data_IF_215196706735
#
_entry.id   IF_215196706735
#
_cell.length_a   1.000
_cell.length_b   1.000
_cell.length_c   1.000
_cell.angle_alpha   90.00
_cell.angle_beta   90.00
_cell.angle_gamma   90.00
#
_symmetry.space_group_name_H-M   'P 1'
#
loop_
_entity.id
_entity.type
_entity.pdbx_description
1 polymer ?
#
# COMPACT_ATOMS: atom_id res chain seq x y z
N UNK A 1 25.37 10.79 -37.70
CA UNK A 1 26.71 11.06 -36.88
C UNK A 1 26.95 10.75 -35.99
N UNK A 2 26.93 10.12 -35.01
CA UNK A 2 27.56 10.06 -33.47
C UNK A 2 27.64 8.34 -33.20
N UNK A 3 28.79 7.82 -33.35
CA UNK A 3 28.51 5.85 -33.09
C UNK A 3 29.30 6.77 -31.12
N UNK A 4 28.74 5.78 -30.48
CA UNK A 4 29.04 5.76 -29.37
C UNK A 4 29.19 4.03 -28.59
N UNK A 5 30.08 4.28 -29.36
CA UNK A 5 30.31 2.43 -28.82
C UNK A 5 31.20 2.26 -27.06
N UNK A 6 30.01 1.78 -26.48
CA UNK A 6 30.65 1.36 -25.07
C UNK A 6 30.21 -0.01 -24.45
N UNK A 7 31.23 -0.98 -25.47
CA UNK A 7 31.94 -2.07 -24.45
C UNK A 7 31.66 -1.74 -22.86
N UNK A 8 30.83 -2.52 -21.99
CA UNK A 8 30.68 -2.74 -20.53
C UNK A 8 29.80 -3.58 -20.35
N UNK A 9 29.89 -5.02 -19.62
CA UNK A 9 29.40 -5.98 -18.42
C UNK A 9 28.07 -6.06 -18.52
N UNK A 10 27.48 -7.26 -18.34
CA UNK A 10 25.74 -7.63 -18.82
C UNK A 10 25.03 -7.70 -17.61
N UNK A 11 25.95 -6.65 -16.26
CA UNK A 11 24.86 -6.23 -15.65
C UNK A 11 23.89 -4.94 -15.64
N UNK A 12 24.51 -4.35 -16.69
CA UNK A 12 23.79 -2.82 -16.92
C UNK A 12 22.63 -3.30 -17.92
N UNK A 13 22.57 -4.29 -18.36
CA UNK A 13 21.67 -4.79 -19.08
C UNK A 13 20.16 -5.22 -19.11
N UNK A 14 19.83 -5.73 -17.68
CA UNK A 14 18.91 -5.82 -16.71
C UNK A 14 18.09 -4.16 -16.58
N UNK A 15 19.05 -3.56 -15.81
CA UNK A 15 18.90 -2.42 -15.79
C UNK A 15 18.19 -1.48 -16.72
N UNK A 16 18.70 -1.59 -18.04
CA UNK A 16 18.05 -0.98 -19.45
C UNK A 16 17.24 -1.33 -19.79
N UNK A 17 17.13 -2.64 -20.24
CA UNK A 17 15.92 -3.45 -20.41
C UNK A 17 14.31 -3.06 -19.78
N UNK A 18 14.73 -2.91 -17.82
CA UNK A 18 13.46 -2.49 -17.03
C UNK A 18 13.52 -0.70 -17.12
N UNK A 19 14.26 -0.13 -17.48
CA UNK A 19 13.79 1.48 -18.06
C UNK A 19 13.80 1.28 -19.31
N UNK A 20 14.01 0.50 -20.46
CA UNK A 20 12.87 0.56 -21.86
C UNK A 20 11.90 0.17 -21.88
N UNK A 21 11.55 -0.80 -20.74
CA UNK A 21 9.89 -1.10 -20.08
C UNK A 21 9.08 0.05 -19.64
N UNK A 22 9.69 0.69 -19.22
CA UNK A 22 9.51 1.48 -18.35
C UNK A 22 8.85 2.84 -19.39
N UNK A 23 9.96 3.08 -20.00
CA UNK A 23 9.47 4.02 -21.74
C UNK A 23 8.77 3.68 -22.74
N UNK A 24 8.78 2.43 -22.66
CA UNK A 24 7.34 2.02 -23.19
C UNK A 24 6.38 3.18 -23.29
N UNK A 25 5.98 4.25 -23.76
CA UNK A 25 4.79 5.23 -23.27
C UNK A 25 3.46 4.54 -23.88
N UNK A 26 3.40 3.32 -24.68
CA UNK A 26 2.18 2.96 -24.78
C UNK A 26 1.45 2.58 -23.58
N UNK A 27 1.91 1.62 -22.39
CA UNK A 27 1.70 1.22 -21.82
C UNK A 27 1.08 2.04 -20.81
N UNK A 28 1.92 3.21 -20.31
CA UNK A 28 1.34 4.25 -19.46
C UNK A 28 0.66 5.15 -19.93
N UNK A 29 0.40 5.27 -21.31
CA UNK A 29 -0.34 5.99 -22.20
C UNK A 29 -1.75 4.99 -22.13
N UNK A 30 -1.98 4.06 -22.12
CA UNK A 30 -2.93 3.02 -22.54
C UNK A 30 -3.89 2.72 -20.76
N UNK A 31 -3.22 2.90 -19.75
CA UNK A 31 -3.54 3.10 -18.80
C UNK A 31 -3.86 4.31 -17.17
N UNK A 32 -2.99 5.07 -17.87
CA UNK A 32 -3.01 6.40 -17.16
C UNK A 32 -3.26 7.76 -18.30
N UNK A 33 -3.32 7.81 -19.38
CA UNK A 33 -3.98 8.39 -20.14
C UNK A 33 -5.36 9.27 -19.76
N UNK A 34 -6.63 8.31 -19.86
CA UNK A 34 -8.04 9.00 -19.52
C UNK A 34 -7.61 9.48 -18.20
N UNK A 35 -6.91 9.04 -17.30
CA UNK A 35 -7.20 10.31 -16.20
C UNK A 35 -6.04 11.74 -15.99
N UNK A 36 -4.93 11.19 -17.09
CA UNK A 36 -4.18 12.80 -17.29
C UNK A 36 -4.00 13.73 -18.25
N UNK A 37 -5.17 13.17 -19.51
CA UNK A 37 -5.91 14.11 -20.11
C UNK A 37 -6.31 14.94 -19.76
N UNK A 38 -5.73 16.16 -19.97
CA UNK A 38 -5.62 17.39 -19.32
C UNK A 38 -6.55 17.98 -20.67
N UNK A 39 -8.24 17.94 -20.51
CA UNK A 39 -8.84 18.29 -21.24
C UNK A 39 -8.99 20.44 -21.32
N UNK A 40 -8.08 20.94 -20.59
CA UNK A 40 -8.26 22.40 -20.47
C UNK A 40 -7.71 23.41 -21.03
N UNK A 41 -7.58 24.53 -20.85
CA UNK A 41 -6.70 25.50 -21.56
C UNK A 41 -5.91 26.04 -20.32
N UNK A 42 -4.22 25.62 -20.59
CA UNK A 42 -3.15 25.63 -19.86
C UNK A 42 -3.79 27.27 -18.50
N UNK A 43 -4.25 27.35 -17.68
CA UNK A 43 -4.40 28.78 -17.21
C UNK A 43 -3.64 28.47 -15.44
N UNK A 44 -3.43 29.32 -14.98
CA UNK A 44 -2.21 29.44 -13.56
C UNK A 44 -3.30 28.95 -12.34
N UNK A 45 -4.59 28.58 -12.58
CA UNK A 45 -5.57 27.27 -11.86
C UNK A 45 -5.58 25.98 -12.36
N UNK A 46 -5.38 25.96 -13.71
CA UNK A 46 -5.54 24.48 -14.25
C UNK A 46 -4.69 23.18 -13.95
N UNK A 47 -4.02 23.26 -12.64
CA UNK A 47 -3.57 22.79 -11.64
C UNK A 47 -4.20 22.14 -10.57
N UNK A 48 -5.52 22.36 -10.08
CA UNK A 48 -6.15 22.26 -9.33
C UNK A 48 -6.88 21.06 -9.57
N UNK A 49 -7.15 20.91 -11.11
CA UNK A 49 -8.36 19.87 -11.42
C UNK A 49 -7.23 18.72 -12.23
N UNK A 50 -5.88 18.87 -11.91
CA UNK A 50 -5.29 17.97 -12.03
C UNK A 50 -5.44 16.52 -11.63
N UNK A 51 -5.78 15.09 -12.11
CA UNK A 51 -5.83 14.31 -11.45
C UNK A 51 -4.13 14.11 -10.41
N UNK A 52 -3.89 14.30 -9.23
CA UNK A 52 -3.14 14.12 -8.39
C UNK A 52 -1.84 12.99 -8.00
N UNK A 53 -2.27 11.99 -8.83
CA UNK A 53 -1.48 10.59 -8.68
C UNK A 53 -2.52 9.72 -8.92
N UNK A 54 -2.08 8.65 -9.72
CA UNK A 54 -2.43 7.15 -10.06
C UNK A 54 -2.09 6.74 -8.85
N UNK A 55 -3.02 5.67 -8.28
CA UNK A 55 -2.86 4.64 -7.09
C UNK A 55 -3.11 3.78 -7.24
N UNK A 56 -2.72 2.57 -8.38
CA UNK A 56 -2.48 1.72 -8.77
C UNK A 56 -1.21 1.35 -9.53
N UNK A 57 -1.01 -0.29 -9.62
CA UNK A 57 -0.17 -0.67 -10.11
C UNK A 57 -0.35 -0.82 -12.13
N UNK A 58 0.55 -0.90 -12.78
CA UNK A 58 0.39 -0.93 -13.87
C UNK A 58 0.51 -2.30 -14.30
N UNK A 59 -0.29 -2.82 -15.48
CA UNK A 59 -0.61 -4.08 -15.64
C UNK A 59 1.04 -4.80 -16.05
N UNK A 60 1.94 -4.48 -16.55
CA UNK A 60 3.45 -4.70 -16.80
C UNK A 60 4.11 -5.52 -15.05
N UNK A 61 3.70 -4.54 -14.16
CA UNK A 61 4.44 -5.18 -12.63
C UNK A 61 3.91 -6.74 -12.08
N UNK A 62 2.28 -6.94 -12.66
CA UNK A 62 2.19 -8.37 -12.40
C UNK A 62 3.03 -9.38 -13.15
N UNK A 63 4.07 -9.27 -14.20
CA UNK A 63 4.47 -10.22 -15.05
C UNK A 63 6.34 -9.86 -14.03
N UNK A 64 6.60 -9.33 -13.16
CA UNK A 64 7.70 -9.11 -13.03
C UNK A 64 8.19 -10.85 -11.81
N UNK A 65 9.41 -10.79 -11.93
CA UNK A 65 9.59 -11.95 -10.84
C UNK A 65 9.63 -11.53 -9.70
N UNK A 66 9.68 -12.35 -9.07
CA UNK A 66 9.92 -12.43 -7.18
C UNK A 66 10.85 -11.11 -6.77
N UNK A 67 12.22 -10.86 -7.46
CA UNK A 67 13.54 -9.85 -6.70
C UNK A 67 12.87 -9.02 -7.38
N UNK A 68 12.42 -8.88 -8.93
CA UNK A 68 11.79 -7.50 -9.63
C UNK A 68 11.03 -7.25 -8.67
N UNK A 69 9.60 -7.85 -8.41
CA UNK A 69 8.92 -7.48 -7.02
C UNK A 69 9.17 -6.86 -6.31
N UNK A 70 10.34 -7.05 -5.67
CA UNK A 70 10.99 -6.92 -4.39
C UNK A 70 11.92 -5.46 -4.51
N UNK A 71 12.11 -5.11 -5.79
CA UNK A 71 12.84 -3.93 -5.66
C UNK A 71 11.54 -2.68 -5.95
N UNK A 72 10.79 -3.37 -6.50
CA UNK A 72 9.43 -2.23 -6.73
C UNK A 72 9.00 -1.79 -5.30
N UNK A 73 8.93 -2.53 -4.31
CA UNK A 73 8.37 -2.57 -3.15
C UNK A 73 9.28 -1.76 -2.23
N UNK A 74 10.67 -1.96 -2.51
CA UNK A 74 11.54 -1.47 -1.56
C UNK A 74 10.98 0.13 -2.23
N UNK A 75 11.01 0.84 -3.78
CA UNK A 75 10.96 1.69 -4.26
C UNK A 75 9.59 2.80 -3.40
N UNK A 76 8.67 1.62 -3.39
CA UNK A 76 7.15 2.17 -2.63
C UNK A 76 7.32 2.70 -0.98
N UNK A 77 8.16 1.73 -0.55
CA UNK A 77 8.65 1.50 0.90
C UNK A 77 9.10 2.87 1.03
N UNK A 78 10.29 3.50 0.05
CA UNK A 78 10.97 4.78 0.21
C UNK A 78 10.11 5.68 0.17
N UNK A 79 9.47 5.66 -0.68
CA UNK A 79 8.40 6.84 -1.00
C UNK A 79 7.38 7.47 0.28
N UNK A 80 6.55 5.69 0.59
CA UNK A 80 5.06 6.27 1.37
C UNK A 80 5.73 5.42 2.70
N UNK A 81 6.68 4.86 3.14
CA UNK A 81 6.86 3.52 3.98
C UNK A 81 7.50 4.42 5.53
N UNK A 82 7.67 3.66 6.55
CA UNK A 82 8.24 3.70 7.83
C UNK A 82 9.71 3.13 8.12
N UNK A 83 10.70 4.54 7.97
CA UNK A 83 11.93 3.41 8.19
C UNK A 83 12.63 3.93 9.26
N UNK A 84 12.06 4.52 10.60
CA UNK A 84 11.89 4.07 11.61
C UNK A 84 11.92 2.62 12.66
N UNK A 85 11.12 1.94 11.89
CA UNK A 85 11.07 0.44 13.08
C UNK A 85 11.77 -0.21 12.13
N UNK A 86 12.25 -1.55 12.47
CA UNK A 86 12.33 -2.90 12.13
C UNK A 86 11.10 -3.54 10.95
N UNK A 87 10.36 -2.85 11.68
CA UNK A 87 8.86 -3.46 10.97
C UNK A 87 8.71 -2.96 9.75
N UNK A 88 8.52 -3.38 8.58
CA UNK A 88 8.33 -3.01 6.76
C UNK A 88 6.78 -2.26 7.01
N UNK A 89 6.69 -1.71 6.80
CA UNK A 89 5.03 -0.79 7.00
C UNK A 89 4.96 -0.05 5.86
N UNK A 90 4.00 0.20 5.34
CA UNK A 90 3.31 1.32 4.01
C UNK A 90 2.16 1.80 4.29
N UNK A 91 2.01 3.01 4.08
CA UNK A 91 1.21 3.66 4.19
C UNK A 91 0.26 4.33 3.15
N UNK A 92 -1.31 3.97 2.76
CA UNK A 92 -1.93 4.73 1.64
C UNK A 92 -3.68 4.93 2.25
N UNK A 93 -4.15 5.97 1.54
CA UNK A 93 -5.48 6.09 1.51
C UNK A 93 -6.03 5.52 0.54
N UNK A 94 -5.78 4.91 -0.27
CA UNK A 94 -6.19 4.36 -1.89
C UNK A 94 -6.63 2.58 -1.59
N UNK A 95 -8.23 2.36 -1.39
CA UNK A 95 -7.95 1.20 -1.14
C UNK A 95 -7.73 0.47 -1.99
N UNK A 96 -8.41 0.86 -3.05
CA UNK A 96 -7.77 -0.33 -4.76
C UNK A 96 -5.98 -0.42 -4.59
N UNK A 97 -5.12 0.55 -4.27
CA UNK A 97 -4.13 0.16 -3.99
C UNK A 97 -3.36 -0.33 -2.87
N UNK A 98 -4.12 -0.42 -1.57
CA UNK A 98 -3.51 -1.29 -1.09
C UNK A 98 -4.14 -2.66 -0.65
N UNK A 99 -5.13 -3.14 -1.74
CA UNK A 99 -5.55 -4.17 -1.96
C UNK A 99 -4.42 -5.08 -3.08
N UNK A 100 -4.47 -3.79 -3.90
CA UNK A 100 -2.95 -4.74 -4.76
C UNK A 100 -1.95 -4.48 -4.05
N UNK A 101 -1.12 -3.95 -3.25
CA UNK A 101 -0.26 -3.69 -2.71
C UNK A 101 -0.09 -5.05 -1.80
N UNK A 102 -1.41 -5.63 -1.69
CA UNK A 102 -1.14 -6.84 -0.58
C UNK A 102 -1.19 -7.96 -1.69
N UNK A 103 -1.19 -7.82 -2.90
CA UNK A 103 -1.10 -8.90 -3.38
C UNK A 103 0.20 -9.16 -4.23
N UNK A 104 0.75 -7.64 -4.48
CA UNK A 104 2.03 -7.82 -4.86
C UNK A 104 3.23 -8.04 -3.17
N UNK A 105 3.28 -7.58 -2.53
CA UNK A 105 4.00 -8.31 -1.44
C UNK A 105 3.56 -9.55 -1.36
N UNK A 106 2.55 -10.30 -1.70
CA UNK A 106 2.44 -11.97 -1.91
C UNK A 106 3.27 -12.05 -2.75
N UNK A 107 3.16 -11.66 -4.38
CA UNK A 107 3.87 -12.38 -5.28
C UNK A 107 5.63 -11.99 -5.24
N UNK A 108 6.05 -10.96 -4.19
CA UNK A 108 7.72 -10.97 -3.62
C UNK A 108 7.34 -11.60 -2.83
N UNK A 109 6.90 -12.92 -2.20
CA UNK A 109 7.05 -13.72 -1.44
C UNK A 109 7.33 -13.03 0.27
N UNK A 110 6.06 -12.06 0.72
CA UNK A 110 6.45 -11.87 1.52
C UNK A 110 4.93 -12.51 2.41
N UNK A 111 5.32 -12.44 3.64
CA UNK A 111 3.95 -12.21 4.63
C UNK A 111 3.31 -10.87 4.44
N UNK A 112 2.09 -10.72 4.56
CA UNK A 112 1.42 -9.19 4.32
C UNK A 112 -0.07 -9.21 5.57
N UNK A 113 -0.32 -8.04 6.16
CA UNK A 113 -1.59 -7.96 6.96
C UNK A 113 -1.54 -6.40 6.01
N UNK A 114 -2.95 -5.85 6.23
CA UNK A 114 -3.30 -4.70 6.84
C UNK A 114 -4.44 -4.09 7.80
N UNK A 115 -4.52 -2.77 8.47
CA UNK A 115 -5.29 -2.37 9.26
C UNK A 115 -5.41 -1.33 9.25
N UNK A 116 -6.43 -0.87 9.82
CA UNK A 116 -6.82 1.12 9.34
C UNK A 116 -6.14 1.55 10.40
N UNK A 117 -5.67 2.75 10.25
CA UNK A 117 -4.38 3.64 11.50
C UNK A 117 -5.56 4.65 11.40
N UNK A 118 -6.42 5.16 11.00
CA UNK A 118 -7.42 5.82 11.54
C UNK A 118 -8.37 6.24 10.00
N UNK A 119 -9.40 6.41 10.66
CA UNK A 119 -10.88 6.80 9.84
C UNK A 119 -10.27 8.22 9.22
N UNK A 120 -11.37 8.35 7.67
CA UNK A 120 -11.60 9.75 7.81
C UNK A 120 -12.33 10.53 8.82
N UNK A 121 -12.23 11.93 9.04
CA UNK A 121 -12.57 12.73 9.93
C UNK A 121 -11.98 13.01 11.08
N UNK A 122 -10.49 11.79 11.32
CA UNK A 122 -10.08 11.66 12.66
C UNK A 122 -8.80 13.23 12.16
N UNK A 123 -9.02 13.63 13.93
CA UNK A 123 -8.32 14.53 14.18
C UNK A 123 -6.79 14.48 14.13
N UNK A 124 -5.79 14.61 12.95
CA UNK A 124 -4.57 14.33 12.71
C UNK A 124 -3.61 14.74 13.47
N UNK A 125 -3.76 16.37 14.00
CA UNK A 125 -2.78 17.37 14.43
C UNK A 125 -3.35 18.63 14.31
N UNK A 126 -2.79 19.66 14.76
CA UNK A 126 -3.42 20.80 14.67
C UNK A 126 -2.30 22.01 13.78
N UNK A 127 -2.25 22.74 12.75
CA UNK A 127 -1.73 23.39 12.39
C UNK A 127 -1.91 25.07 13.02
N UNK A 128 -1.04 25.71 12.61
CA UNK A 128 -1.38 27.45 13.08
C UNK A 128 -1.70 28.10 11.91
N UNK A 129 -2.45 28.84 12.28
CA UNK A 129 -3.61 29.69 11.31
C UNK A 129 -2.25 30.43 11.05
N UNK A 130 -2.34 30.90 9.56
CA UNK A 130 -2.09 31.67 8.75
C UNK A 130 -0.05 31.31 8.37
N UNK A 131 0.09 30.33 8.80
CA UNK A 131 1.27 29.97 8.35
C UNK A 131 1.29 29.31 7.18
N UNK A 132 2.47 30.14 6.29
CA UNK A 132 2.90 29.39 4.68
C UNK A 132 4.30 28.87 5.07
N UNK A 133 4.35 27.98 5.06
CA UNK A 133 5.87 27.42 4.75
C UNK A 133 5.68 26.02 6.20
N UNK A 134 7.13 25.69 6.44
CA UNK A 134 7.77 24.83 7.78
C UNK A 134 6.48 24.42 8.62
N UNK A 135 5.81 23.55 8.44
CA UNK A 135 4.44 23.55 9.57
C UNK A 135 5.20 23.09 10.78
N UNK A 136 4.83 23.56 11.70
CA UNK A 136 4.94 23.29 13.23
C UNK A 136 3.43 22.64 13.53
N UNK A 137 3.57 21.30 12.92
CA UNK A 137 2.21 20.61 13.34
C UNK A 137 2.37 20.19 15.02
N UNK A 138 1.37 20.38 15.24
CA UNK A 138 1.41 19.92 16.94
C UNK A 138 0.14 18.66 17.20
N UNK A 139 0.84 17.45 17.80
CA UNK A 139 -0.64 16.55 17.70
C UNK A 139 -1.46 16.83 18.77
N UNK A 140 -2.66 16.08 18.68
CA UNK A 140 -4.03 16.35 19.59
C UNK A 140 -3.77 16.74 20.93
N UNK A 141 -2.62 15.57 21.64
CA UNK A 141 -2.14 15.72 22.81
C UNK A 141 -1.89 16.77 23.16
N UNK A 142 -1.07 17.63 22.49
CA UNK A 142 -0.21 18.36 22.96
C UNK A 142 -0.68 19.88 22.67
N UNK A 143 -1.91 19.68 22.02
CA UNK A 143 -3.18 21.03 21.56
C UNK A 143 -3.98 21.09 23.00
N UNK A 144 -4.28 20.04 23.78
CA UNK A 144 -5.44 19.76 24.34
C UNK A 144 -4.44 20.62 25.83
N UNK A 145 -3.57 20.58 25.95
CA UNK A 145 -2.73 20.92 26.66
C UNK A 145 -2.72 22.92 26.59
N UNK A 146 -2.79 23.75 25.79
CA UNK A 146 -2.97 24.67 25.34
C UNK A 146 -4.43 25.75 26.50
N UNK A 147 -3.49 26.66 26.42
CA UNK A 147 -5.05 27.75 26.97
C UNK A 147 -5.32 27.70 25.84
N UNK A 148 -6.76 28.65 25.86
CA UNK A 148 -7.71 28.77 25.11
C UNK A 148 -7.43 30.09 23.84
N UNK A 149 -6.75 30.86 24.61
CA UNK A 149 -6.08 32.14 23.68
C UNK A 149 -5.27 31.28 22.71
N UNK A 150 -3.96 30.66 23.26
CA UNK A 150 -3.41 29.89 22.08
C UNK A 150 -3.98 28.54 21.06
N UNK A 151 -4.64 28.16 21.37
CA UNK A 151 -5.92 27.30 20.92
C UNK A 151 -6.19 27.86 19.60
N UNK A 152 -6.96 28.98 19.99
CA UNK A 152 -7.29 29.93 18.67
C UNK A 152 -6.37 30.42 17.44
N UNK A 153 -5.30 30.49 17.92
CA UNK A 153 -4.57 30.33 17.03
C UNK A 153 -3.85 28.96 15.91
N UNK A 154 -4.69 28.14 16.15
CA UNK A 154 -4.62 26.73 15.30
C UNK A 154 -6.08 26.03 14.65
N UNK A 155 -5.72 25.57 13.46
CA UNK A 155 -6.62 24.69 12.72
C UNK A 155 -6.22 23.18 12.95
N UNK A 156 -7.33 22.48 13.07
CA UNK A 156 -7.59 21.31 12.83
C UNK A 156 -7.01 20.28 11.49
N UNK A 157 -6.35 19.62 11.73
CA UNK A 157 -6.07 18.67 10.49
C UNK A 157 -6.89 17.58 10.64
N UNK A 158 -7.77 17.54 9.59
CA UNK A 158 -8.61 16.24 9.45
C UNK A 158 -8.50 15.68 8.50
N UNK A 159 -8.40 14.38 8.57
CA UNK A 159 -8.18 13.24 7.97
C UNK A 159 -9.35 13.23 6.48
N UNK A 160 -8.77 14.09 5.57
CA UNK A 160 -10.26 13.93 4.12
C UNK A 160 -10.48 12.46 3.69
N UNK A 161 -9.60 11.14 4.21
CA UNK A 161 -9.91 9.87 3.86
C UNK A 161 -9.27 9.10 5.06
N UNK A 162 -9.84 7.76 4.55
CA UNK A 162 -9.27 6.61 5.16
C UNK A 162 -7.98 6.06 5.24
N UNK A 163 -7.14 5.94 6.20
CA UNK A 163 -5.83 5.49 5.98
C UNK A 163 -5.42 4.57 6.92
N UNK A 164 -4.39 3.45 5.99
CA UNK A 164 -4.30 2.20 6.06
C UNK A 164 -3.11 2.04 6.48
N UNK A 165 -2.55 1.03 7.27
CA UNK A 165 -1.40 0.97 7.25
C UNK A 165 -1.11 -1.16 6.75
N UNK A 166 -0.31 -1.05 5.81
CA UNK A 166 0.23 -2.11 5.76
C UNK A 166 1.40 -2.38 6.02
N UNK A 167 1.50 -3.83 6.78
CA UNK A 167 2.50 -4.51 7.28
C UNK A 167 2.71 -5.53 6.61
N UNK A 168 4.55 -6.43 6.57
CA UNK A 168 4.97 -7.25 6.01
C UNK A 168 6.61 -7.08 6.21
N UNK A 169 6.72 -8.76 5.97
CA UNK A 169 7.28 -9.16 6.83
C UNK A 169 8.15 -10.48 5.73
N UNK A 170 9.80 -10.60 5.90
CA UNK A 170 10.42 -12.03 5.15
C UNK A 170 9.68 -12.79 6.45
N UNK A 171 10.10 -14.25 5.69
CA UNK A 171 9.92 -15.78 6.09
C UNK A 171 11.52 -15.60 7.09
N UNK A 172 11.36 -15.95 8.27
CA UNK A 172 12.27 -16.16 9.17
C UNK A 172 13.28 -14.45 10.03
N UNK A 173 12.27 -13.45 9.44
CA UNK A 173 12.21 -12.12 9.86
C UNK A 173 12.60 -11.87 11.63
N UNK A 174 14.03 -11.45 11.93
CA UNK A 174 14.07 -11.32 13.88
C UNK A 174 13.70 -10.52 14.44
N UNK A 175 12.92 -9.52 13.37
CA UNK A 175 11.60 -8.94 14.49
C UNK A 175 10.78 -9.42 15.35
N UNK A 176 10.37 -10.85 15.09
CA UNK A 176 9.62 -12.06 15.73
C UNK A 176 8.22 -11.02 15.64
N UNK A 177 8.24 -10.21 14.51
CA UNK A 177 6.70 -9.80 14.05
C UNK A 177 6.34 -10.81 12.45
N UNK A 178 6.34 -11.59 12.16
CA UNK A 178 5.88 -12.50 11.11
C UNK A 178 4.80 -12.40 10.97
N UNK A 179 4.15 -11.41 10.10
CA UNK A 179 2.77 -11.11 9.87
C UNK A 179 1.65 -12.65 9.75
N UNK A 180 2.52 -13.61 9.01
CA UNK A 180 2.19 -14.73 8.74
C UNK A 180 2.43 -16.25 9.91
N UNK A 181 2.41 -16.05 11.04
CA UNK A 181 2.35 -17.83 11.50
C UNK A 181 0.75 -17.52 12.23
N UNK A 182 0.69 -18.78 11.68
CA UNK A 182 -1.47 -18.82 12.06
C UNK A 182 -1.03 -19.78 12.99
N UNK A 183 -1.01 -19.21 14.30
CA UNK A 183 -0.93 -19.95 15.73
C UNK A 183 -2.70 -19.88 15.87
N UNK A 184 -2.61 -21.41 15.29
CA UNK A 184 -4.04 -21.94 15.51
C UNK A 184 -4.27 -22.17 16.88
N UNK A 185 -4.85 -21.91 17.83
CA UNK A 185 -4.89 -22.37 18.92
C UNK A 185 -5.80 -23.20 19.10
N UNK A 186 -5.90 -24.69 19.36
CA UNK A 186 -6.82 -25.76 19.28
C UNK A 186 -8.08 -25.61 20.20
N UNK A 187 -7.83 -25.21 21.11
CA UNK A 187 -8.90 -25.12 22.09
C UNK A 187 -9.85 -23.27 21.71
N UNK A 188 -9.62 -22.78 21.13
CA UNK A 188 -10.42 -21.64 20.39
C UNK A 188 -10.42 -21.64 19.00
N UNK A 189 -9.48 -21.76 18.03
CA UNK A 189 -9.67 -21.58 16.67
C UNK A 189 -9.83 -22.82 15.76
N UNK A 190 -10.12 -24.43 16.82
CA UNK A 190 -9.99 -25.23 15.78
C UNK A 190 -11.30 -26.19 16.74
N UNK A 191 -12.30 -26.49 15.58
CA UNK A 191 -13.43 -27.14 16.00
C UNK A 191 -14.13 -28.37 15.13
N UNK A 192 -14.00 -29.76 16.02
CA UNK A 192 -14.66 -30.36 15.75
C UNK A 192 -15.95 -30.53 14.61
N UNK A 193 -16.28 -30.81 13.88
CA UNK A 193 -17.64 -30.57 13.62
C UNK A 193 -18.09 -31.71 12.37
N UNK A 194 -19.13 -32.53 13.36
CA UNK A 194 -19.89 -34.13 13.29
C UNK A 194 -20.32 -33.87 11.67
N UNK A 195 -21.15 -33.08 11.82
CA UNK A 195 -22.07 -32.57 10.60
C UNK A 195 -22.58 -30.94 10.11
N UNK A 196 -21.10 -30.89 9.27
CA UNK A 196 -21.05 -29.47 8.93
C UNK A 196 -21.99 -29.17 7.99
N UNK A 197 -23.14 -28.21 7.87
CA UNK A 197 -24.33 -28.22 6.97
C UNK A 197 -23.84 -26.28 6.50
N UNK A 198 -23.23 -26.15 5.61
CA UNK A 198 -22.57 -25.19 5.05
C UNK A 198 -22.00 -25.43 2.79
N UNK A 199 -22.39 -23.82 2.89
CA UNK A 199 -21.36 -24.26 1.66
C UNK A 199 -19.50 -24.48 1.66
N UNK A 200 -19.46 -25.71 1.10
CA UNK A 200 -17.76 -26.18 0.75
C UNK A 200 -17.25 -26.20 0.02
N UNK A 201 -16.10 -25.01 -0.29
CA UNK A 201 -15.34 -24.93 -1.86
C UNK A 201 -14.40 -25.90 -1.34
N UNK A 202 -14.43 -26.21 -2.76
CA UNK A 202 -13.36 -27.44 -3.36
C UNK A 202 -12.20 -26.67 -4.38
N UNK A 203 -10.98 -26.01 -4.04
CA UNK A 203 -10.70 -25.50 -5.24
C UNK A 203 -9.07 -26.19 -5.45
N UNK A 204 -8.85 -26.43 -6.87
CA UNK A 204 -7.99 -26.45 -7.35
C UNK A 204 -6.54 -25.50 -7.33
N UNK A 205 -5.52 -25.77 -6.42
CA UNK A 205 -4.52 -24.74 -6.38
C UNK A 205 -2.64 -25.55 -7.29
N UNK A 206 -2.90 -24.75 -8.42
CA UNK A 206 -2.12 -25.04 -9.54
C UNK A 206 -0.61 -25.02 -8.67
N UNK A 207 -0.47 -24.02 -7.30
CA UNK A 207 0.93 -23.42 -6.93
C UNK A 207 0.90 -24.18 -5.92
N UNK A 208 0.07 -25.01 -5.66
CA UNK A 208 0.24 -25.70 -4.10
C UNK A 208 -0.31 -25.41 -2.41
N UNK A 209 -0.71 -23.92 -2.64
CA UNK A 209 -0.96 -22.55 -1.46
C UNK A 209 -2.20 -22.34 -1.55
N UNK A 210 -2.71 -22.30 -0.98
CA UNK A 210 -3.84 -21.70 -0.09
C UNK A 210 -3.82 -19.98 0.68
N UNK A 211 -3.82 -19.75 0.36
CA UNK A 211 -4.44 -17.76 1.20
C UNK A 211 -5.45 -17.66 1.75
N UNK A 212 -6.12 -17.97 2.96
CA UNK A 212 -6.90 -18.07 2.99
C UNK A 212 -7.68 -16.52 4.38
N UNK A 213 -8.23 -16.04 4.32
CA UNK A 213 -8.28 -14.59 5.17
C UNK A 213 -9.94 -14.12 5.11
N UNK A 214 -10.44 -13.92 6.39
CA UNK A 214 -11.96 -13.49 6.90
C UNK A 214 -11.65 -12.28 6.73
N UNK A 215 -12.82 -11.82 5.32
CA UNK A 215 -12.81 -10.30 5.19
C UNK A 215 -14.33 -9.88 6.17
N UNK A 216 -14.11 -8.34 6.73
CA UNK A 216 -15.43 -7.97 6.73
C UNK A 216 -15.63 -6.88 5.84
N UNK A 217 -16.59 -6.50 5.00
CA UNK A 217 -16.93 -5.83 4.04
C UNK A 217 -18.04 -4.52 4.46
N UNK A 218 -17.92 -3.48 3.78
CA UNK A 218 -19.23 -2.57 3.96
C UNK A 218 -20.24 -2.34 2.93
N UNK A 219 -20.93 -1.35 2.59
CA UNK A 219 -22.60 -1.43 2.38
C UNK A 219 -22.08 -0.69 0.76
N UNK A 220 -20.69 -0.52 0.39
CA UNK A 220 -20.28 -0.57 -1.06
C UNK A 220 -19.81 -1.49 -1.29
N UNK A 221 -19.63 -2.63 -0.58
CA UNK A 221 -18.91 -4.27 -0.52
C UNK A 221 -17.44 -3.83 -1.08
N UNK A 222 -16.68 -2.98 -0.20
CA UNK A 222 -15.14 -3.04 -0.11
C UNK A 222 -14.52 -3.86 0.96
N UNK A 223 -13.62 -4.03 0.96
CA UNK A 223 -13.13 -5.16 2.29
C UNK A 223 -12.86 -3.48 3.18
N UNK A 224 -13.03 -3.70 4.63
CA UNK A 224 -12.99 -2.56 5.24
C UNK A 224 -11.95 -3.32 6.84
N UNK A 225 -12.11 -4.12 6.83
CA UNK A 225 -11.13 -5.15 7.73
C UNK A 225 -10.44 -6.80 7.26
N UNK A 226 -9.93 -7.17 7.61
CA UNK A 226 -9.41 -8.51 7.16
C UNK A 226 -8.45 -9.28 8.51
N UNK A 227 -8.51 -10.49 8.77
CA UNK A 227 -8.15 -11.09 9.63
C UNK A 227 -6.64 -11.47 9.35
N UNK A 228 -5.78 -12.23 10.09
CA UNK A 228 -4.61 -12.51 9.73
C UNK A 228 -4.82 -13.69 8.78
N UNK A 229 -3.99 -13.31 7.65
CA UNK A 229 -4.07 -14.47 6.43
C UNK A 229 -3.67 -15.79 7.40
N UNK A 230 -4.23 -16.84 6.72
CA UNK A 230 -3.88 -18.28 6.91
C UNK A 230 -3.63 -18.77 5.38
N UNK A 231 -2.14 -19.34 5.59
CA UNK A 231 -1.52 -19.90 4.70
C UNK A 231 -1.75 -21.68 4.94
N UNK A 232 -2.46 -22.47 4.23
CA UNK A 232 -2.34 -23.92 3.38
C UNK A 232 -1.84 -24.30 2.79
N UNK A 233 -0.56 -24.90 3.34
CA UNK A 233 0.21 -25.40 1.99
C UNK A 233 -0.60 -27.13 1.84
N UNK A 234 -0.97 -27.36 0.03
CA UNK A 234 -1.24 -29.06 0.44
C UNK A 234 -0.45 -29.65 0.47
#
# INVERSE_FOLDING_TARGET
CIKIILELETELWTWLNFVFQILNGNCFYKEYAEKYVFSGVYDSNSHLNTPKSGKWFSSWVWNLNKEEMRAVIEGIRRADGDFTTYNKNIYTSSIRFRDELIRALLHAGYSAKFNLKYSKGTIRGYSPVGQKGNHKIVSPKVYENFNESTKRKYTPIKAKYDNWVINYAEDGSPSGKQCVRPNLYSDTEIKRVDNYVGRVWCVTVPTGLIIAQRVHRDADNNVIRASRPIVVGN
#
